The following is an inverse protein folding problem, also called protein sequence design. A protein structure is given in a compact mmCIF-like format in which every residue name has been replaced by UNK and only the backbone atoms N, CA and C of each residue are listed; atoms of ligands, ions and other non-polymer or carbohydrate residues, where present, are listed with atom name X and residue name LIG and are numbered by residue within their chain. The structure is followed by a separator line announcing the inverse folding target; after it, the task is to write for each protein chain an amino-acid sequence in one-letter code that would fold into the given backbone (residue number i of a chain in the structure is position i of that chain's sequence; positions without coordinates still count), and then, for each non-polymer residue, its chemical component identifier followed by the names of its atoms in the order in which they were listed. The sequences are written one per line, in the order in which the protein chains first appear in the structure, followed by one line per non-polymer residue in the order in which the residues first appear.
data_IF_342118068955
#
_entry.id   IF_342118068955
#
_cell.length_a   1.000
_cell.length_b   1.000
_cell.length_c   1.000
_cell.angle_alpha   90.00
_cell.angle_beta   90.00
_cell.angle_gamma   90.00
#
_symmetry.space_group_name_H-M   'P 1'
#
loop_
_entity.id
_entity.type
_entity.pdbx_description
1 polymer ?
#
# COMPACT_ATOMS: atom_id res chain seq x y z
N UNK A 1 78.07 17.85 -23.93
CA UNK A 1 76.92 18.42 -24.51
C UNK A 1 75.85 17.63 -23.62
N UNK A 2 74.67 17.86 -22.69
CA UNK A 2 74.18 17.57 -21.90
C UNK A 2 72.50 18.90 -22.27
N UNK A 3 71.38 17.79 -22.91
CA UNK A 3 70.41 18.44 -23.53
C UNK A 3 70.12 19.15 -22.22
N UNK A 4 69.46 20.52 -21.73
CA UNK A 4 68.91 21.20 -21.44
C UNK A 4 67.36 20.91 -21.70
N UNK A 5 66.46 19.50 -21.22
CA UNK A 5 65.04 19.59 -21.80
C UNK A 5 64.47 20.92 -20.57
N UNK A 6 63.20 21.19 -21.81
CA UNK A 6 62.73 22.53 -21.25
C UNK A 6 61.69 22.42 -20.29
N UNK A 7 61.64 23.14 -18.87
CA UNK A 7 60.18 22.60 -18.42
C UNK A 7 59.20 22.75 -18.66
N UNK A 8 58.24 23.26 -19.93
CA UNK A 8 57.52 23.16 -20.89
C UNK A 8 57.33 21.77 -21.82
N UNK A 9 58.30 21.33 -21.78
CA UNK A 9 58.42 20.13 -22.63
C UNK A 9 57.62 18.82 -21.89
N UNK A 10 58.59 19.01 -20.71
CA UNK A 10 58.38 18.00 -19.43
C UNK A 10 56.71 17.99 -18.94
N UNK A 11 56.38 19.02 -18.95
CA UNK A 11 55.06 19.25 -18.40
C UNK A 11 53.70 18.94 -19.78
N UNK A 12 54.26 19.20 -21.17
CA UNK A 12 53.36 18.72 -21.96
C UNK A 12 53.46 17.16 -22.40
N UNK A 13 54.58 16.65 -21.79
CA UNK A 13 54.72 15.20 -21.78
C UNK A 13 53.77 14.44 -20.77
N UNK A 14 53.65 14.86 -19.52
CA UNK A 14 53.04 14.35 -18.12
C UNK A 14 51.57 14.77 -18.93
N UNK A 15 51.22 15.61 -19.34
CA UNK A 15 49.57 16.41 -20.16
C UNK A 15 48.98 15.14 -21.17
N UNK A 16 50.31 14.50 -22.10
CA UNK A 16 49.75 13.83 -23.06
C UNK A 16 49.75 12.74 -22.45
N UNK A 17 50.42 12.00 -21.47
CA UNK A 17 50.60 10.72 -20.94
C UNK A 17 49.50 10.10 -19.90
N UNK A 18 48.96 11.59 -18.99
CA UNK A 18 47.51 11.23 -18.38
C UNK A 18 46.27 11.66 -19.12
N UNK A 19 46.37 12.66 -20.68
CA UNK A 19 45.14 11.96 -21.38
C UNK A 19 45.20 10.88 -22.30
N UNK A 20 46.14 10.20 -22.14
CA UNK A 20 46.63 8.56 -23.12
C UNK A 20 46.13 7.80 -22.34
N UNK A 21 46.92 7.52 -20.74
CA UNK A 21 46.32 6.77 -19.76
C UNK A 21 44.52 7.04 -18.94
N UNK A 22 44.10 8.37 -19.29
CA UNK A 22 42.62 8.51 -19.60
C UNK A 22 41.85 8.17 -20.66
N UNK A 23 42.41 8.33 -21.41
CA UNK A 23 41.52 7.20 -22.78
C UNK A 23 41.61 5.69 -22.88
N UNK A 24 43.26 4.88 -22.41
CA UNK A 24 42.94 3.49 -22.16
C UNK A 24 41.98 3.24 -21.64
N UNK A 25 41.90 3.91 -19.99
CA UNK A 25 41.48 3.08 -18.92
C UNK A 25 39.81 3.51 -19.51
N UNK A 26 39.71 4.30 -20.07
CA UNK A 26 38.06 4.51 -20.43
C UNK A 26 37.20 3.59 -21.50
N UNK A 27 38.39 3.52 -22.41
CA UNK A 27 38.13 2.17 -23.21
C UNK A 27 38.08 1.19 -22.75
N UNK A 28 38.79 0.81 -21.61
CA UNK A 28 39.20 -0.55 -21.17
C UNK A 28 37.74 -0.58 -19.98
N UNK A 29 37.07 0.48 -19.37
CA UNK A 29 36.03 0.49 -18.91
C UNK A 29 34.75 0.47 -19.42
N UNK A 30 34.55 0.87 -20.94
CA UNK A 30 33.51 0.37 -21.66
C UNK A 30 33.46 -1.25 -22.27
N UNK A 31 34.56 -1.71 -22.60
CA UNK A 31 34.47 -2.71 -22.59
C UNK A 31 33.83 -3.68 -21.40
N UNK A 32 34.77 -3.51 -20.64
CA UNK A 32 34.35 -4.16 -19.44
C UNK A 32 32.28 -4.09 -19.05
N UNK A 33 31.93 -3.07 -19.09
CA UNK A 33 30.59 -2.59 -19.78
C UNK A 33 29.60 -3.41 -20.45
N UNK A 34 30.50 -3.52 -21.94
CA UNK A 34 29.81 -4.47 -22.93
C UNK A 34 29.29 -6.09 -22.35
N UNK A 35 30.59 -6.29 -21.37
CA UNK A 35 30.86 -8.01 -21.18
C UNK A 35 29.87 -7.75 -19.94
N UNK A 36 29.45 -7.13 -19.39
CA UNK A 36 28.75 -6.83 -17.97
C UNK A 36 27.29 -6.53 -18.28
N UNK A 37 26.63 -5.67 -19.54
CA UNK A 37 25.53 -5.96 -19.95
C UNK A 37 24.96 -7.34 -20.75
N UNK A 38 25.89 -7.92 -21.64
CA UNK A 38 25.25 -9.07 -21.53
C UNK A 38 25.28 -10.45 -20.64
N UNK A 39 26.46 -9.61 -19.42
CA UNK A 39 25.92 -11.08 -18.11
C UNK A 39 24.50 -10.66 -17.71
N UNK A 40 24.06 -9.39 -17.66
CA UNK A 40 22.74 -9.00 -17.03
C UNK A 40 21.47 -9.35 -17.97
N UNK A 41 21.76 -9.53 -19.23
CA UNK A 41 20.67 -9.93 -20.39
C UNK A 41 20.36 -11.12 -20.24
N UNK A 42 21.68 -12.07 -19.74
CA UNK A 42 21.06 -13.28 -20.11
C UNK A 42 20.87 -14.08 -18.82
N UNK A 43 20.78 -13.33 -17.43
CA UNK A 43 20.34 -13.10 -16.22
C UNK A 43 18.68 -12.65 -16.93
N UNK A 44 18.66 -12.02 -16.92
CA UNK A 44 17.17 -10.98 -17.51
C UNK A 44 16.46 -12.59 -18.63
N UNK A 45 17.20 -12.89 -19.10
CA UNK A 45 16.26 -13.99 -20.20
C UNK A 45 15.79 -15.61 -19.04
N UNK A 46 16.91 -15.59 -18.10
CA UNK A 46 16.22 -16.85 -17.53
C UNK A 46 15.40 -16.44 -16.63
N UNK A 47 15.46 -15.01 -15.98
CA UNK A 47 14.39 -14.90 -14.80
C UNK A 47 13.31 -14.78 -15.58
N UNK A 48 13.13 -14.11 -16.57
CA UNK A 48 11.49 -14.48 -17.36
C UNK A 48 10.90 -15.40 -18.04
N UNK A 49 12.06 -16.86 -18.18
CA UNK A 49 11.79 -17.93 -17.99
C UNK A 49 10.88 -18.82 -17.03
N UNK A 50 12.23 -18.24 -16.15
CA UNK A 50 11.17 -18.69 -14.23
C UNK A 50 10.13 -18.01 -13.95
N UNK A 51 9.98 -16.68 -14.13
CA UNK A 51 8.66 -15.93 -13.77
C UNK A 51 7.39 -16.47 -13.97
N UNK A 52 7.42 -17.16 -15.75
CA UNK A 52 6.55 -17.66 -16.17
C UNK A 52 5.51 -18.67 -15.20
N UNK A 53 6.50 -19.51 -14.52
CA UNK A 53 6.00 -20.84 -13.58
C UNK A 53 6.02 -20.36 -11.93
N UNK A 54 6.00 -18.92 -11.60
CA UNK A 54 5.81 -18.74 -10.29
C UNK A 54 5.04 -17.36 -10.02
N UNK A 55 3.88 -17.62 -10.99
CA UNK A 55 2.56 -16.38 -10.89
C UNK A 55 2.89 -14.87 -9.70
N UNK A 56 4.31 -14.37 -10.10
CA UNK A 56 4.73 -13.28 -9.66
C UNK A 56 5.07 -12.31 -11.19
N UNK A 57 4.85 -11.29 -11.63
CA UNK A 57 5.04 -10.31 -12.47
C UNK A 57 6.75 -10.13 -12.77
N UNK A 58 6.46 -10.80 -14.09
CA UNK A 58 7.85 -10.56 -14.64
C UNK A 58 8.44 -9.60 -15.28
N UNK A 59 7.72 -8.04 -14.85
CA UNK A 59 8.02 -7.13 -15.47
C UNK A 59 7.65 -5.82 -13.86
N UNK A 60 8.46 -4.73 -13.88
CA UNK A 60 8.98 -4.00 -13.32
C UNK A 60 7.14 -3.28 -12.81
N UNK A 61 6.73 -3.23 -11.84
CA UNK A 61 5.63 -2.32 -11.32
C UNK A 61 5.65 -1.13 -11.95
N UNK A 62 4.45 -1.12 -12.41
CA UNK A 62 4.10 0.45 -13.51
C UNK A 62 3.55 1.44 -11.93
N UNK A 63 4.12 2.50 -12.23
CA UNK A 63 4.10 3.46 -10.98
C UNK A 63 2.26 4.19 -11.42
N UNK A 64 2.27 4.06 -12.67
CA UNK A 64 0.47 4.57 -12.73
C UNK A 64 -0.30 4.09 -12.43
N UNK A 65 0.21 2.67 -12.22
CA UNK A 65 -1.25 1.80 -12.25
C UNK A 65 -1.29 1.19 -10.52
N UNK A 66 0.09 1.80 -9.80
CA UNK A 66 0.34 1.46 -8.65
C UNK A 66 -0.32 2.84 -7.98
N UNK A 67 -0.06 4.14 -8.36
CA UNK A 67 -1.07 5.47 -8.11
C UNK A 67 -2.34 5.89 -8.72
N UNK A 68 -2.78 5.14 -9.37
CA UNK A 68 -4.36 4.68 -9.69
C UNK A 68 -5.07 3.50 -8.53
N UNK A 69 -4.20 2.42 -8.30
CA UNK A 69 -4.96 1.58 -7.79
C UNK A 69 -4.95 2.17 -6.45
N UNK A 70 -4.02 2.77 -5.55
CA UNK A 70 -3.67 3.06 -4.31
C UNK A 70 -4.50 4.28 -4.50
N UNK A 71 -4.89 4.97 -5.09
CA UNK A 71 -5.55 6.51 -5.62
C UNK A 71 -4.76 7.53 -4.58
N UNK A 72 -3.08 7.47 -4.55
CA UNK A 72 -2.35 8.46 -4.39
C UNK A 72 -2.48 10.16 -5.30
N UNK A 73 -2.33 10.75 -4.62
CA UNK A 73 -2.77 12.02 -5.02
C UNK A 73 -2.17 13.39 -4.56
N UNK A 74 -1.44 13.00 -3.46
CA UNK A 74 -0.31 14.16 -2.44
C UNK A 74 0.92 13.73 -2.82
N UNK A 75 1.62 14.61 -3.09
CA UNK A 75 3.03 14.38 -3.75
C UNK A 75 4.52 15.57 -3.09
N UNK A 76 5.24 14.60 -1.59
CA UNK A 76 5.90 15.35 -1.08
C UNK A 76 7.17 15.45 -1.30
N UNK A 77 8.20 16.19 -1.97
CA UNK A 77 9.34 16.55 -2.05
C UNK A 77 9.86 16.67 -0.86
N UNK A 78 10.96 14.99 -1.11
CA UNK A 78 12.10 14.80 0.04
C UNK A 78 13.57 15.17 0.02
N UNK A 79 13.72 15.66 -1.20
CA UNK A 79 15.14 16.20 -1.57
C UNK A 79 15.98 14.95 -1.75
N UNK A 80 17.53 15.19 -1.66
CA UNK A 80 18.40 14.46 -2.29
C UNK A 80 18.87 13.54 -1.38
N UNK A 81 18.46 12.44 -1.49
CA UNK A 81 18.67 11.27 -0.41
C UNK A 81 19.70 10.05 -0.93
N UNK A 82 20.14 9.00 -0.11
CA UNK A 82 20.79 7.89 -0.70
C UNK A 82 19.96 6.69 -0.18
N UNK A 83 19.26 5.99 -1.65
CA UNK A 83 18.19 4.93 -0.83
C UNK A 83 18.61 3.80 -1.39
N UNK A 84 18.00 2.86 -0.80
CA UNK A 84 18.60 1.61 -1.11
C UNK A 84 17.86 0.67 -2.49
N UNK A 85 18.95 0.04 -3.48
CA UNK A 85 18.91 0.01 -4.33
C UNK A 85 17.80 -1.15 -4.60
N UNK A 86 17.84 -2.09 -3.47
CA UNK A 86 16.63 -3.32 -3.23
C UNK A 86 14.83 -2.58 -3.04
N UNK A 87 15.17 -1.66 -2.72
CA UNK A 87 13.71 -1.11 -2.56
C UNK A 87 13.41 -0.14 -3.68
N UNK A 88 13.86 -0.46 -4.88
CA UNK A 88 13.32 0.37 -6.54
C UNK A 88 12.99 -0.79 -6.63
N UNK A 89 11.65 -0.94 -6.74
CA UNK A 89 10.41 -1.89 -7.51
C UNK A 89 9.69 -1.36 -8.81
N UNK A 90 9.73 -0.52 -9.58
CA UNK A 90 9.04 0.26 -10.53
C UNK A 90 9.57 0.84 -11.46
N UNK A 91 8.93 1.57 -12.40
CA UNK A 91 9.04 2.40 -13.14
C UNK A 91 7.84 3.30 -13.78
N UNK A 92 8.28 4.24 -13.67
CA UNK A 92 6.75 5.98 -14.57
C UNK A 92 6.71 5.31 -16.01
N UNK A 93 7.75 4.87 -17.09
CA UNK A 93 7.10 4.88 -18.03
C UNK A 93 8.18 3.38 -19.01
N UNK A 94 8.89 2.97 -18.17
CA UNK A 94 10.26 1.99 -18.79
C UNK A 94 10.29 0.48 -17.91
N UNK A 95 8.81 0.48 -17.70
CA UNK A 95 8.78 -0.81 -17.11
C UNK A 95 9.00 -2.14 -17.62
N UNK A 96 8.60 -2.05 -18.91
CA UNK A 96 9.15 -3.03 -20.15
C UNK A 96 9.97 -3.39 -20.71
N UNK A 97 11.07 -2.34 -20.41
CA UNK A 97 12.41 -2.68 -20.66
C UNK A 97 13.34 -3.20 -20.36
N UNK A 98 12.71 -3.47 -19.14
CA UNK A 98 13.62 -4.15 -17.84
C UNK A 98 13.09 -4.86 -17.35
N UNK A 99 13.14 -6.20 -16.64
CA UNK A 99 12.71 -7.51 -15.51
C UNK A 99 12.87 -6.57 -14.44
N UNK A 100 11.50 -7.74 -13.63
CA UNK A 100 11.26 -7.21 -12.46
C UNK A 100 12.43 -7.01 -11.43
N UNK A 101 13.47 -7.03 -11.57
CA UNK A 101 14.70 -6.51 -10.97
C UNK A 101 15.79 -5.57 -11.92
N UNK A 102 15.06 -4.83 -12.75
CA UNK A 102 15.55 -4.19 -13.17
C UNK A 102 16.85 -4.67 -14.19
N UNK A 103 17.17 -5.77 -14.80
CA UNK A 103 17.86 -6.44 -15.83
C UNK A 103 17.51 -6.32 -17.77
N UNK A 104 18.31 -5.60 -18.20
CA UNK A 104 17.81 -5.07 -19.43
C UNK A 104 17.81 -6.07 -20.51
N UNK A 105 16.34 -5.58 -21.34
CA UNK A 105 16.04 -6.83 -22.04
C UNK A 105 16.16 -6.47 -23.44
N UNK A 106 16.80 -5.11 -23.93
CA UNK A 106 16.42 -4.97 -25.25
C UNK A 106 18.22 -4.60 -25.74
N UNK A 107 18.79 -5.32 -26.85
CA UNK A 107 20.21 -4.97 -27.44
C UNK A 107 20.36 -3.64 -27.49
N UNK A 108 19.36 -2.55 -27.85
CA UNK A 108 19.72 -1.06 -28.36
C UNK A 108 19.99 -0.47 -26.73
N UNK A 109 19.90 -1.03 -25.75
CA UNK A 109 20.33 -0.66 -24.54
C UNK A 109 22.18 -0.47 -24.16
N UNK A 110 22.43 -1.70 -25.23
CA UNK A 110 23.89 -1.93 -24.64
C UNK A 110 25.02 -0.58 -24.50
N UNK A 111 25.17 0.58 -25.59
CA UNK A 111 25.74 1.51 -26.16
C UNK A 111 25.50 2.21 -24.53
N UNK A 112 24.49 2.95 -24.05
CA UNK A 112 24.00 3.73 -23.19
C UNK A 112 24.27 2.87 -21.92
N UNK A 113 24.27 1.72 -22.12
CA UNK A 113 24.20 0.95 -20.34
C UNK A 113 26.04 0.75 -20.18
N UNK A 114 26.39 0.66 -21.21
CA UNK A 114 28.47 0.15 -21.17
C UNK A 114 28.65 1.40 -21.00
N UNK A 115 27.95 2.56 -21.61
CA UNK A 115 28.91 3.85 -21.16
C UNK A 115 28.73 4.64 -19.42
N UNK A 116 27.00 4.55 -19.25
CA UNK A 116 26.89 4.51 -17.56
C UNK A 116 27.89 3.29 -17.02
N UNK A 117 28.28 2.27 -17.26
CA UNK A 117 29.16 1.44 -16.19
C UNK A 117 30.53 1.97 -16.03
N UNK A 118 30.89 2.56 -17.19
CA UNK A 118 32.37 2.84 -17.17
C UNK A 118 32.14 4.22 -16.20
N UNK A 119 31.12 5.11 -16.38
CA UNK A 119 31.17 6.00 -15.85
C UNK A 119 31.14 5.61 -13.92
N UNK A 120 30.80 4.68 -13.37
CA UNK A 120 31.13 4.24 -12.12
C UNK A 120 32.32 3.99 -12.14
N UNK A 121 33.12 3.73 -12.41
CA UNK A 121 34.51 4.00 -12.31
C UNK A 121 35.53 4.87 -12.22
N UNK A 122 34.81 5.58 -12.71
CA UNK A 122 34.86 7.42 -13.01
C UNK A 122 35.44 8.20 -11.60
N UNK A 123 36.23 9.06 -11.52
CA UNK A 123 36.41 9.19 -10.25
C UNK A 123 35.02 10.76 -10.28
N UNK A 124 34.05 10.93 -11.69
CA UNK A 124 33.25 11.94 -11.42
C UNK A 124 31.77 11.61 -10.72
N UNK A 125 31.45 10.07 -10.70
CA UNK A 125 30.43 9.75 -9.97
C UNK A 125 29.11 9.49 -10.90
N UNK A 126 27.97 9.17 -10.77
CA UNK A 126 26.81 9.49 -11.40
C UNK A 126 26.07 10.41 -10.87
N UNK A 127 25.13 11.03 -11.58
CA UNK A 127 24.07 12.21 -11.51
C UNK A 127 23.24 11.02 -10.37
N UNK A 128 22.55 11.82 -9.59
CA UNK A 128 20.89 11.22 -8.84
C UNK A 128 20.26 11.05 -9.70
N UNK A 129 19.45 9.92 -9.56
CA UNK A 129 18.18 9.66 -10.16
C UNK A 129 17.38 10.61 -9.98
N UNK A 130 15.90 10.28 -10.12
CA UNK A 130 14.75 10.87 -9.72
C UNK A 130 13.85 9.76 -9.83
N UNK A 131 12.99 9.62 -8.36
CA UNK A 131 12.23 8.45 -7.85
C UNK A 131 10.51 9.25 -6.99
N UNK A 132 9.64 8.23 -7.80
CA UNK A 132 8.77 8.43 -6.55
C UNK A 132 8.93 7.58 -5.17
N UNK A 133 8.67 7.87 -4.15
CA UNK A 133 8.30 7.07 -3.31
C UNK A 133 6.69 6.65 -2.62
N UNK A 134 6.48 5.43 -2.62
CA UNK A 134 5.24 4.95 -2.57
C UNK A 134 5.57 3.86 -1.21
N UNK A 135 4.95 4.35 0.19
CA UNK A 135 5.66 3.48 1.46
C UNK A 135 6.97 3.57 1.95
N UNK A 136 7.59 2.37 1.62
CA UNK A 136 9.02 1.63 1.68
C UNK A 136 9.67 1.79 0.40
N UNK A 137 8.86 1.45 -0.60
CA UNK A 137 9.11 1.24 -2.07
C UNK A 137 9.60 2.69 -3.12
N UNK A 138 10.08 2.07 -3.73
CA UNK A 138 10.80 3.31 -4.77
C UNK A 138 10.32 3.11 -6.18
N UNK A 139 9.92 4.35 -7.17
CA UNK A 139 9.91 4.15 -8.82
C UNK A 139 10.33 5.21 -9.32
N UNK A 140 10.93 4.35 -10.31
CA UNK A 140 12.25 5.24 -11.57
C UNK A 140 11.37 5.90 -11.99
N UNK A 141 11.43 7.05 -11.69
CA UNK A 141 11.29 8.56 -12.89
C UNK A 141 12.45 8.86 -14.16
N UNK A 142 13.29 8.77 -13.58
CA UNK A 142 14.70 9.24 -14.32
C UNK A 142 15.55 8.33 -13.53
N UNK A 143 16.63 7.75 -14.71
CA UNK A 143 17.64 6.74 -14.29
C UNK A 143 17.52 5.39 -14.46
N UNK A 144 16.70 5.03 -14.96
CA UNK A 144 16.65 3.26 -15.40
C UNK A 144 17.65 2.53 -15.76
N UNK A 145 18.43 3.08 -15.78
CA UNK A 145 19.80 2.39 -16.44
C UNK A 145 20.65 2.86 -15.34
N UNK A 146 20.63 3.17 -14.81
CA UNK A 146 21.71 3.30 -13.43
C UNK A 146 21.51 2.70 -12.55
N UNK A 147 19.97 2.59 -12.17
CA UNK A 147 19.41 1.43 -11.21
C UNK A 147 19.93 0.22 -11.73
N UNK A 148 19.78 0.14 -12.80
CA UNK A 148 20.86 -1.25 -13.60
C UNK A 148 21.82 -1.96 -13.10
N UNK A 149 21.99 -0.94 -13.70
CA UNK A 149 23.97 -0.95 -13.30
C UNK A 149 24.46 -0.48 -11.77
N UNK A 150 23.73 -0.21 -11.21
CA UNK A 150 23.93 0.06 -9.78
C UNK A 150 23.74 -1.68 -9.39
N UNK A 151 22.81 -2.19 -9.42
CA UNK A 151 22.18 -3.88 -9.20
C UNK A 151 23.26 -4.74 -9.70
N UNK A 152 23.74 -4.46 -10.83
CA UNK A 152 24.58 -5.49 -11.75
C UNK A 152 26.33 -5.35 -10.74
N UNK A 153 26.08 -4.01 -10.22
CA UNK A 153 27.78 -3.71 -9.59
C UNK A 153 27.72 -4.14 -8.31
N UNK A 154 26.19 -4.66 -7.64
CA UNK A 154 26.06 -4.89 -6.54
C UNK A 154 25.89 -3.64 -5.00
N UNK A 155 26.03 -2.28 -6.02
CA UNK A 155 25.76 -1.50 -5.19
C UNK A 155 24.78 -1.16 -3.61
N UNK A 156 25.02 -1.02 -2.52
CA UNK A 156 23.63 -1.23 -1.82
C UNK A 156 22.94 -0.13 -1.68
N UNK A 157 23.48 1.19 -1.82
CA UNK A 157 22.63 2.57 -1.97
C UNK A 157 22.48 3.47 -3.71
N UNK A 158 22.13 4.26 -4.07
CA UNK A 158 22.39 4.91 -4.91
C UNK A 158 21.70 6.46 -4.53
N UNK A 159 21.91 7.84 -5.08
CA UNK A 159 21.53 8.97 -4.62
C UNK A 159 20.10 9.37 -5.63
N UNK A 160 19.12 9.95 -4.83
CA UNK A 160 17.89 9.57 -5.65
C UNK A 160 17.12 11.01 -5.20
N UNK A 161 16.84 12.07 -5.79
CA UNK A 161 15.69 13.18 -5.63
C UNK A 161 14.44 12.05 -5.40
N UNK A 162 14.07 12.59 -4.33
CA UNK A 162 12.80 12.01 -3.58
C UNK A 162 11.72 12.82 -3.18
N UNK A 163 10.45 12.24 -4.63
CA UNK A 163 9.30 12.55 -4.40
C UNK A 163 8.52 11.94 -3.03
N UNK A 164 7.96 11.64 -1.86
CA UNK A 164 7.03 11.14 -1.78
C UNK A 164 5.62 11.19 -1.85
N UNK A 165 4.89 9.95 -1.99
CA UNK A 165 3.02 10.43 -2.26
C UNK A 165 2.65 9.37 -0.99
N UNK A 166 2.67 10.27 0.06
CA UNK A 166 1.75 8.97 1.46
C UNK A 166 0.66 8.48 1.03
N UNK A 167 0.93 7.01 1.69
CA UNK A 167 -0.18 6.03 1.86
C UNK A 167 -0.24 5.51 3.38
N UNK A 168 -1.46 5.08 3.69
CA UNK A 168 -1.94 4.43 4.56
C UNK A 168 -1.86 2.65 4.10
N UNK A 169 -1.17 2.54 3.78
CA UNK A 169 -1.40 0.98 2.92
C UNK A 169 0.17 0.67 2.84
N UNK A 170 0.43 -1.07 2.93
CA UNK A 170 1.61 -1.22 2.98
C UNK A 170 1.78 -1.95 1.54
N UNK A 171 3.49 -1.76 0.85
CA UNK A 171 3.77 -1.85 -0.29
C UNK A 171 5.38 -2.39 -0.15
N UNK A 172 5.13 -3.55 -0.22
CA UNK A 172 6.61 -4.47 -0.40
C UNK A 172 6.93 -4.86 -2.06
N UNK A 173 8.07 -5.22 -1.77
CA UNK A 173 9.10 -5.23 -3.10
C UNK A 173 8.48 -7.48 -3.54
N UNK A 174 7.76 -6.78 -4.73
CA UNK A 174 7.68 -8.34 -5.66
C UNK A 174 6.17 -8.76 -4.85
N UNK A 175 5.25 -8.30 -4.31
CA UNK A 175 3.90 -8.29 -4.16
C UNK A 175 3.18 -9.13 -5.46
N UNK A 176 2.05 -10.32 -4.84
CA UNK A 176 1.20 -11.11 -5.92
C UNK A 176 0.22 -10.18 -6.19
N UNK A 177 -0.12 -10.55 -7.43
CA UNK A 177 -1.48 -9.89 -8.31
C UNK A 177 -2.36 -9.93 -6.68
N UNK A 178 -2.73 -10.79 -5.90
CA UNK A 178 -3.87 -11.16 -4.84
C UNK A 178 -3.01 -9.62 -3.84
N UNK A 179 -1.90 -9.71 -3.32
CA UNK A 179 -1.99 -8.80 -2.27
C UNK A 179 -1.66 -7.42 -2.94
N UNK A 180 -1.69 -6.98 -4.34
CA UNK A 180 -1.83 -5.38 -4.61
C UNK A 180 -3.26 -5.04 -4.35
N UNK A 181 -4.58 -6.61 -5.01
CA UNK A 181 -5.91 -6.55 -4.89
C UNK A 181 -6.13 -6.25 -3.44
N UNK A 182 -5.50 -6.98 -2.62
CA UNK A 182 -5.80 -6.50 -1.17
C UNK A 182 -5.49 -4.76 -0.75
N UNK A 183 -4.16 -4.65 -1.41
CA UNK A 183 -3.89 -3.09 -0.87
C UNK A 183 -4.98 -1.82 -1.25
N UNK A 184 -5.32 -2.57 -2.85
CA UNK A 184 -6.03 -1.70 -3.68
C UNK A 184 -7.45 -1.53 -2.64
N UNK A 185 -8.38 -2.02 -2.24
CA UNK A 185 -9.68 -2.42 -1.66
C UNK A 185 -9.36 -1.70 -0.12
N UNK A 186 -8.51 -1.97 0.50
CA UNK A 186 -7.78 -1.26 1.88
C UNK A 186 -7.82 0.45 1.37
N UNK A 187 -7.24 0.87 0.55
CA UNK A 187 -6.91 2.18 -0.12
C UNK A 187 -7.87 2.93 -0.32
N UNK A 188 -9.14 2.01 -0.79
CA UNK A 188 -10.51 2.65 -1.42
C UNK A 188 -10.87 2.88 -0.22
N UNK A 189 -10.88 1.58 1.01
CA UNK A 189 -11.48 1.67 2.34
C UNK A 189 -10.80 2.93 3.00
N UNK A 190 -9.90 3.48 2.85
CA UNK A 190 -9.18 4.72 3.57
C UNK A 190 -9.18 5.96 2.65
N UNK A 191 -9.57 5.36 1.31
CA UNK A 191 -10.14 7.14 0.74
C UNK A 191 -11.66 7.32 0.52
N UNK A 192 -12.67 6.69 1.17
CA UNK A 192 -14.01 6.14 1.46
C UNK A 192 -13.77 7.09 3.16
N UNK A 193 -13.20 6.39 3.74
CA UNK A 193 -13.91 6.71 5.34
C UNK A 193 -12.82 7.95 5.80
N UNK A 194 -11.72 8.53 5.15
CA UNK A 194 -11.27 9.41 5.43
C UNK A 194 -10.92 9.44 7.31
N UNK A 195 -10.30 8.25 7.42
CA UNK A 195 -9.88 7.48 8.58
C UNK A 195 -8.09 8.08 8.88
N UNK A 196 -7.40 7.78 7.69
CA UNK A 196 -6.03 8.40 7.31
C UNK A 196 -5.56 9.85 7.88
N UNK A 197 -7.34 10.37 7.62
CA UNK A 197 -7.00 12.21 8.07
C UNK A 197 -7.27 12.79 9.44
N UNK A 198 -8.45 11.86 9.28
CA UNK A 198 -9.44 11.91 10.64
C UNK A 198 -8.72 11.85 11.81
N UNK A 199 -8.17 10.51 12.08
CA UNK A 199 -7.62 9.74 12.99
C UNK A 199 -6.04 9.52 12.72
N UNK A 200 -4.91 10.30 12.36
CA UNK A 200 -3.77 9.89 11.45
C UNK A 200 -2.93 8.96 12.66
N UNK A 201 -3.07 8.34 13.65
CA UNK A 201 -2.62 7.69 14.62
C UNK A 201 -3.54 6.13 14.71
N UNK A 202 -4.77 5.91 13.69
CA UNK A 202 -5.29 4.70 13.78
C UNK A 202 -4.47 3.44 13.49
N UNK A 203 -4.48 2.40 14.31
CA UNK A 203 -4.34 1.26 13.79
C UNK A 203 -4.83 0.78 12.70
N UNK A 204 -3.75 0.54 11.51
CA UNK A 204 -4.18 -0.43 10.57
C UNK A 204 -5.31 -1.37 10.45
N UNK A 205 -6.34 -1.50 9.81
CA UNK A 205 -7.76 -1.85 9.57
C UNK A 205 -7.29 -3.26 8.71
N UNK A 206 -6.25 -4.34 9.16
CA UNK A 206 -6.28 -5.51 7.90
C UNK A 206 -7.20 -6.60 7.58
N UNK A 207 -7.86 -6.81 6.65
CA UNK A 207 -8.27 -7.55 6.66
C UNK A 207 -7.93 -9.09 5.48
N UNK A 208 -8.02 -10.23 6.58
CA UNK A 208 -7.72 -11.45 5.23
C UNK A 208 -7.90 -11.77 3.99
N UNK A 209 -9.25 -11.51 4.07
CA UNK A 209 -10.13 -11.20 2.98
C UNK A 209 -10.70 -9.68 2.00
N UNK A 210 -9.73 -9.04 1.17
CA UNK A 210 -10.12 -8.48 0.54
C UNK A 210 -11.64 -7.69 0.52
N UNK A 211 -12.25 -8.74 -0.08
CA UNK A 211 -14.14 -8.35 0.03
C UNK A 211 -14.42 -7.38 0.54
N UNK A 212 -14.31 -8.18 2.24
CA UNK A 212 -14.73 -7.56 3.29
C UNK A 212 -14.69 -6.38 3.70
N UNK A 213 -13.50 -5.41 3.46
CA UNK A 213 -14.24 -3.92 3.69
C UNK A 213 -15.67 -3.37 3.03
N UNK A 214 -15.93 -4.19 1.88
CA UNK A 214 -17.30 -3.81 2.38
C UNK A 214 -18.69 -3.97 3.16
N UNK A 215 -18.20 -4.88 4.18
CA UNK A 215 -18.64 -5.13 5.44
C UNK A 215 -18.48 -4.13 6.44
N UNK A 216 -17.33 -3.93 6.59
CA UNK A 216 -17.33 -2.63 7.67
C UNK A 216 -17.46 -1.60 7.38
N UNK A 217 -17.81 -1.08 5.75
CA UNK A 217 -18.64 0.12 5.18
C UNK A 217 -19.88 0.25 5.64
N UNK A 218 -20.42 -1.23 5.47
CA UNK A 218 -21.94 -1.56 5.79
C UNK A 218 -21.93 -0.75 7.43
N UNK A 219 -21.12 -1.27 8.01
CA UNK A 219 -21.41 -0.71 9.17
C UNK A 219 -20.99 0.46 10.00
N UNK A 220 -20.24 1.36 8.95
CA UNK A 220 -20.10 2.40 9.10
C UNK A 220 -21.89 3.50 8.70
N UNK A 221 -21.69 3.19 7.52
CA UNK A 221 -23.16 3.18 7.12
C UNK A 221 -24.70 3.34 7.88
N UNK A 222 -24.57 2.03 8.78
CA UNK A 222 -25.41 1.67 9.65
C UNK A 222 -25.19 2.74 11.10
N UNK A 223 -23.93 2.79 11.25
CA UNK A 223 -23.40 3.75 12.44
C UNK A 223 -24.02 5.27 12.15
N UNK A 224 -23.47 5.57 11.22
CA UNK A 224 -24.15 6.65 10.29
C UNK A 224 -25.58 7.59 10.47
N UNK A 225 -26.35 6.64 10.01
CA UNK A 225 -27.83 6.51 10.07
C UNK A 225 -28.13 6.65 11.62
N UNK A 226 -27.46 5.69 12.63
CA UNK A 226 -28.18 6.14 13.81
C UNK A 226 -27.34 7.23 14.47
N UNK A 227 -26.14 7.80 14.10
CA UNK A 227 -25.72 9.33 14.46
C UNK A 227 -26.54 10.07 14.61
N UNK A 228 -26.91 10.54 12.82
CA UNK A 228 -27.97 11.29 12.72
C UNK A 228 -29.44 11.34 13.37
N UNK A 229 -30.17 10.46 13.58
CA UNK A 229 -31.56 10.38 14.34
C UNK A 229 -31.40 10.39 15.58
N UNK A 230 -29.77 10.42 16.19
CA UNK A 230 -29.38 10.62 17.79
C UNK A 230 -29.64 12.24 18.09
N UNK A 231 -28.57 12.75 17.37
CA UNK A 231 -28.32 14.72 17.05
C UNK A 231 -29.10 14.92 16.16
N UNK A 232 -29.92 14.90 15.81
CA UNK A 232 -31.26 15.47 14.67
C UNK A 232 -30.22 16.10 13.67
N UNK A 233 -29.14 15.57 13.35
CA UNK A 233 -28.22 16.72 11.75
C UNK A 233 -27.48 15.74 11.28
N UNK A 234 -27.44 15.76 9.89
CA UNK A 234 -27.21 15.12 9.24
C UNK A 234 -25.06 14.89 9.58
N UNK A 235 -24.57 13.67 9.40
CA UNK A 235 -23.73 13.14 9.85
C UNK A 235 -22.98 12.57 8.50
N UNK A 236 -21.45 13.51 8.33
CA UNK A 236 -20.49 12.71 6.95
C UNK A 236 -20.11 11.47 7.39
N UNK A 237 -19.91 10.84 6.15
CA UNK A 237 -19.13 9.41 6.23
C UNK A 237 -18.03 9.67 7.30
N UNK A 238 -17.45 10.54 7.11
CA UNK A 238 -15.74 10.47 7.17
C UNK A 238 -16.22 11.27 8.68
N UNK A 239 -17.10 11.47 9.75
CA UNK A 239 -17.19 12.28 11.27
C UNK A 239 -17.78 10.38 11.60
N UNK A 240 -18.54 9.57 10.81
CA UNK A 240 -19.05 8.37 11.20
C UNK A 240 -18.43 7.34 11.21
N UNK A 241 -16.89 7.16 10.37
CA UNK A 241 -15.78 6.89 10.36
C UNK A 241 -15.46 6.99 11.78
N UNK A 242 -14.93 8.39 12.02
CA UNK A 242 -14.24 8.64 12.76
C UNK A 242 -15.03 8.32 14.50
N UNK A 243 -16.81 8.21 14.49
CA UNK A 243 -16.60 7.95 15.73
C UNK A 243 -17.45 6.55 16.19
N UNK A 244 -17.48 5.64 14.75
CA UNK A 244 -17.25 4.39 14.77
C UNK A 244 -16.17 3.37 15.26
N UNK A 245 -14.68 4.09 14.57
CA UNK A 245 -13.43 3.92 15.31
C UNK A 245 -13.15 3.93 16.47
N UNK A 246 -13.40 5.30 16.94
CA UNK A 246 -13.29 5.43 18.12
C UNK A 246 -13.85 4.99 19.50
N UNK A 247 -15.50 4.54 19.40
CA UNK A 247 -16.20 4.22 19.89
C UNK A 247 -16.58 2.78 19.81
N UNK A 248 -16.37 2.30 18.93
CA UNK A 248 -17.00 0.65 18.46
C UNK A 248 -15.73 -0.07 18.37
N UNK A 249 -14.84 0.15 17.06
CA UNK A 249 -13.72 -0.36 16.44
C UNK A 249 -12.66 -0.77 17.41
N UNK A 250 -12.32 0.05 17.73
CA UNK A 250 -11.18 0.41 19.02
C UNK A 250 -11.04 -0.65 20.03
N UNK A 251 -12.31 -0.08 20.52
CA UNK A 251 -12.76 -0.93 21.91
C UNK A 251 -13.09 -2.19 21.96
N UNK A 252 -13.21 -2.41 20.61
CA UNK A 252 -13.91 -3.95 20.50
C UNK A 252 -12.10 -4.81 20.13
N UNK A 253 -11.44 -4.32 19.30
CA UNK A 253 -9.82 -4.34 19.04
C UNK A 253 -9.35 -4.68 20.34
N UNK A 254 -9.14 -3.78 21.65
CA UNK A 254 -9.23 -3.50 22.35
C UNK A 254 -9.13 -4.90 23.31
N UNK A 255 -10.61 -5.38 23.56
CA UNK A 255 -10.82 -6.75 24.17
C UNK A 255 -10.02 -7.80 23.79
N UNK A 256 -10.49 -8.00 22.38
CA UNK A 256 -9.84 -9.34 21.33
C UNK A 256 -8.01 -9.44 21.32
N UNK A 257 -7.51 -7.94 21.57
CA UNK A 257 -5.94 -8.42 21.95
C UNK A 257 -5.87 -8.33 23.73
N UNK A 258 -6.75 -8.04 24.98
CA UNK A 258 -6.33 -8.05 26.06
C UNK A 258 -6.93 -9.49 26.29
N UNK A 259 -8.04 -10.31 25.91
CA UNK A 259 -7.57 -11.70 25.92
C UNK A 259 -6.93 -12.73 24.79
N UNK A 260 -6.19 -12.36 24.40
CA UNK A 260 -5.41 -12.66 23.65
C UNK A 260 -6.47 -13.46 22.33
N UNK A 261 -7.58 -13.30 22.20
CA UNK A 261 -8.28 -13.72 21.15
C UNK A 261 -7.91 -14.14 20.19
N UNK A 262 -6.81 -13.78 19.67
CA UNK A 262 -6.28 -13.76 17.92
C UNK A 262 -5.56 -15.18 18.32
N UNK A 263 -4.64 -15.68 19.34
CA UNK A 263 -4.30 -17.21 19.35
C UNK A 263 -5.23 -17.96 19.37
N UNK A 264 -6.74 -18.18 19.10
CA UNK A 264 -7.81 -18.92 18.99
C UNK A 264 -8.29 -19.30 17.79
N UNK A 265 -7.92 -18.16 16.83
CA UNK A 265 -8.06 -17.97 15.00
C UNK A 265 -7.03 -18.32 14.29
N UNK A 266 -7.09 -19.52 13.42
CA UNK A 266 -6.17 -19.68 12.63
C UNK A 266 -6.17 -18.70 11.00
N UNK A 267 -4.60 -17.65 11.11
CA UNK A 267 -4.45 -16.90 10.45
C UNK A 267 -5.31 -15.69 10.33
N UNK A 268 -6.01 -15.47 11.41
CA UNK A 268 -7.09 -14.41 10.80
C UNK A 268 -6.41 -12.91 11.60
N UNK A 269 -6.99 -11.82 11.05
CA UNK A 269 -6.75 -10.27 11.46
C UNK A 269 -8.22 -9.51 12.93
N UNK A 270 -7.60 -8.96 13.55
CA UNK A 270 -8.48 -8.80 14.71
C UNK A 270 -9.69 -7.99 13.78
N UNK A 271 -9.85 -7.42 12.92
CA UNK A 271 -10.65 -7.08 12.15
C UNK A 271 -11.32 -7.90 11.38
N UNK A 272 -11.06 -8.92 11.17
CA UNK A 272 -11.59 -10.46 10.80
C UNK A 272 -12.84 -10.93 11.64
N UNK A 273 -11.74 -10.80 13.13
CA UNK A 273 -12.61 -11.41 14.71
C UNK A 273 -13.62 -10.34 15.17
N UNK A 274 -13.12 -8.51 14.70
CA UNK A 274 -14.33 -8.34 15.28
C UNK A 274 -15.26 -7.96 13.93
N UNK A 275 -15.76 -8.25 12.48
CA UNK A 275 -16.63 -8.70 12.20
C UNK A 275 -16.82 -10.26 12.38
N UNK A 276 -16.60 -10.91 12.16
CA UNK A 276 -16.71 -12.51 13.53
C UNK A 276 -17.74 -12.32 14.26
N UNK A 277 -17.62 -11.20 15.30
CA UNK A 277 -18.08 -10.80 16.74
C UNK A 277 -18.97 -10.62 16.20
N UNK A 278 -19.30 -9.15 15.39
CA UNK A 278 -20.21 -8.53 14.98
C UNK A 278 -21.40 -9.49 14.52
N UNK A 279 -21.06 -10.53 13.46
CA UNK A 279 -21.55 -11.39 12.69
C UNK A 279 -22.25 -12.18 13.81
N UNK A 280 -21.87 -12.82 15.00
CA UNK A 280 -22.53 -13.78 16.07
C UNK A 280 -23.36 -12.95 16.70
N UNK A 281 -23.28 -11.85 17.46
CA UNK A 281 -23.98 -11.04 18.13
C UNK A 281 -25.36 -10.82 16.79
N UNK A 282 -25.45 -10.71 15.79
CA UNK A 282 -26.62 -10.41 14.78
C UNK A 282 -27.48 -11.91 14.69
N UNK A 283 -26.81 -13.44 14.69
CA UNK A 283 -26.77 -14.17 14.59
C UNK A 283 -27.86 -14.61 16.13
N UNK A 284 -27.21 -14.29 16.91
CA UNK A 284 -27.92 -15.10 18.17
C UNK A 284 -29.11 -13.94 18.59
N UNK A 285 -29.38 -12.81 18.46
CA UNK A 285 -30.36 -11.72 18.41
C UNK A 285 -31.39 -12.69 17.74
N UNK A 286 -30.82 -12.94 16.27
CA UNK A 286 -31.83 -13.46 15.22
C UNK A 286 -33.01 -14.90 16.08
N UNK A 287 -31.89 -15.20 16.36
CA UNK A 287 -32.70 -16.73 17.41
C UNK A 287 -33.27 -16.52 18.56
N UNK A 288 -33.00 -15.71 19.47
CA UNK A 288 -33.88 -15.37 20.50
C UNK A 288 -34.87 -14.29 20.11
N UNK A 289 -35.11 -13.55 19.02
CA UNK A 289 -36.31 -12.86 18.81
C UNK A 289 -36.21 -11.21 19.36
N UNK A 290 -36.91 -9.90 19.93
CA UNK A 290 -36.83 -8.95 20.67
C UNK A 290 -36.57 -9.23 21.70
N UNK A 291 -36.70 -10.75 22.43
CA UNK A 291 -36.73 -10.39 23.61
C UNK A 291 -35.30 -10.81 23.92
N UNK A 292 -34.46 -11.29 23.51
CA UNK A 292 -33.01 -11.07 23.01
C UNK A 292 -32.88 -10.49 23.89
N UNK A 293 -32.12 -10.31 25.36
CA UNK A 293 -31.13 -9.43 26.24
C UNK A 293 -30.13 -8.49 25.23
N UNK A 294 -29.70 -7.32 25.21
CA UNK A 294 -28.78 -6.50 24.60
C UNK A 294 -27.30 -7.38 24.75
N UNK A 295 -26.65 -7.89 24.18
CA UNK A 295 -25.52 -8.37 24.15
C UNK A 295 -24.48 -7.45 23.60
N UNK A 296 -23.27 -7.46 24.51
CA UNK A 296 -22.27 -6.59 24.24
C UNK A 296 -20.95 -7.47 23.47
N UNK A 297 -20.04 -6.52 22.72
CA UNK A 297 -19.12 -7.58 22.69
C UNK A 297 -18.28 -8.54 23.52
N UNK A 298 -17.97 -7.78 24.59
CA UNK A 298 -17.74 -9.14 25.89
C UNK A 298 -18.29 -10.14 25.93
N UNK A 299 -20.31 -9.81 25.52
CA UNK A 299 -20.76 -11.04 26.00
C UNK A 299 -20.25 -12.18 24.84
N UNK A 300 -20.34 -11.42 23.65
CA UNK A 300 -19.86 -12.73 22.50
C UNK A 300 -18.69 -13.24 22.68
N UNK A 301 -17.75 -12.64 23.09
CA UNK A 301 -16.54 -13.23 23.43
C UNK A 301 -16.95 -14.77 24.42
N UNK A 302 -17.31 -14.59 25.72
CA UNK A 302 -18.44 -15.47 26.40
C UNK A 302 -18.44 -16.22 25.77
N UNK A 303 -19.58 -16.23 24.71
CA UNK A 303 -20.49 -17.20 24.36
C UNK A 303 -19.48 -18.06 23.77
N UNK A 304 -18.60 -17.39 22.88
CA UNK A 304 -17.56 -18.12 21.92
C UNK A 304 -16.66 -18.89 22.90
N UNK A 305 -16.25 -18.63 24.04
CA UNK A 305 -15.57 -19.28 24.55
C UNK A 305 -15.79 -20.09 25.50
N UNK A 306 -17.42 -20.16 25.72
CA UNK A 306 -18.19 -21.25 26.77
C UNK A 306 -18.48 -22.56 25.23
N UNK A 307 -18.67 -22.03 23.79
CA UNK A 307 -18.94 -22.61 22.63
C UNK A 307 -17.86 -24.09 22.89
N UNK A 308 -16.68 -23.50 22.82
CA UNK A 308 -15.79 -24.18 22.18
C UNK A 308 -14.36 -24.95 23.50
N UNK A 309 -15.22 -24.68 24.90
CA UNK A 309 -14.63 -25.07 25.90
C UNK A 309 -13.99 -24.71 26.50
N UNK A 310 -13.31 -23.74 26.48
CA UNK A 310 -12.35 -22.75 27.01
C UNK A 310 -12.83 -22.14 28.16
N UNK A 311 -11.70 -22.16 29.41
CA UNK A 311 -12.40 -21.47 30.36
C UNK A 311 -12.27 -19.97 30.21
N UNK A 312 -13.53 -19.40 31.01
CA UNK A 312 -13.80 -17.66 30.44
C UNK A 312 -12.49 -17.07 31.53
N UNK A 313 -12.41 -16.20 31.69
CA UNK A 313 -11.55 -15.25 32.72
C UNK A 313 -12.62 -15.00 33.09
N UNK A 314 -12.10 -14.58 34.40
CA UNK A 314 -13.22 -14.11 35.36
C UNK A 314 -13.61 -12.78 35.42
N UNK A 315 -12.51 -11.98 34.44
CA UNK A 315 -12.45 -10.61 34.76
C UNK A 315 -13.33 -10.04 34.05
N UNK A 316 -13.41 -11.19 32.34
CA UNK A 316 -14.14 -10.76 31.38
C UNK A 316 -15.53 -10.54 31.46
N UNK A 317 -15.76 -11.70 32.57
CA UNK A 317 -17.71 -11.47 33.07
C UNK A 317 -18.57 -10.12 33.61
N UNK A 318 -17.23 -9.27 34.20
CA UNK A 318 -17.34 -7.86 34.37
C UNK A 318 -17.22 -6.96 33.59
N UNK A 319 -16.32 -7.34 32.64
CA UNK A 319 -16.28 -6.10 31.70
C UNK A 319 -17.09 -5.03 31.28
N UNK A 320 -16.88 -4.23 31.20
CA UNK A 320 -17.78 -3.10 30.88
C UNK A 320 -17.43 -2.35 29.72
N UNK A 321 -17.63 -3.27 28.70
CA UNK A 321 -17.69 -2.53 27.30
C UNK A 321 -18.50 -1.58 26.60
N UNK A 322 -18.33 -0.22 26.24
CA UNK A 322 -19.46 0.62 25.70
C UNK A 322 -19.91 0.12 24.32
N UNK A 323 -20.23 -1.12 23.74
CA UNK A 323 -20.17 -1.41 22.70
C UNK A 323 -21.71 -1.38 22.67
N UNK A 324 -22.32 -0.57 22.38
CA UNK A 324 -23.81 0.01 21.59
C UNK A 324 -23.71 -1.13 20.28
N UNK A 325 -25.05 -1.74 20.56
CA UNK A 325 -25.71 -2.66 19.49
C UNK A 325 -25.34 -2.53 18.38
N UNK A 326 -25.15 -3.32 17.77
CA UNK A 326 -25.83 -3.49 16.22
C UNK A 326 -26.92 -4.14 15.83
N UNK A 327 -27.95 -2.30 16.15
CA UNK A 327 -29.58 -2.79 15.77
C UNK A 327 -29.63 -2.75 13.84
N UNK A 328 -29.87 -3.17 13.33
CA UNK A 328 -30.58 -3.65 12.75
C UNK A 328 -32.69 -2.84 12.85
N UNK A 329 -32.61 -3.42 13.91
CA UNK A 329 -33.88 -3.11 14.08
C UNK A 329 -34.00 -1.34 14.08
N UNK A 330 -33.26 -0.46 14.16
CA UNK A 330 -33.13 0.86 13.51
C UNK A 330 -32.90 1.18 12.44
N UNK A 331 -32.21 0.33 11.58
CA UNK A 331 -31.97 -0.04 10.12
C UNK A 331 -33.20 -0.03 9.28
N UNK A 332 -33.84 -1.10 9.64
CA UNK A 332 -35.38 -1.41 9.19
C UNK A 332 -36.77 -0.47 9.55
N UNK A 333 -36.65 -0.01 10.83
CA UNK A 333 -37.56 0.84 10.93
C UNK A 333 -37.28 2.35 10.13
N UNK A 334 -35.90 2.59 9.97
CA UNK A 334 -35.95 3.92 8.97
C UNK A 334 -36.35 3.73 7.56
N UNK A 335 -35.65 2.40 7.11
CA UNK A 335 -36.33 2.28 5.71
C UNK A 335 -37.58 1.62 5.55
N UNK A 336 -38.42 1.56 6.38
CA UNK A 336 -39.82 1.27 6.68
C UNK A 336 -40.57 2.99 6.73
N UNK A 337 -39.67 3.69 7.81
CA UNK A 337 -40.34 5.18 8.01
C UNK A 337 -40.12 5.99 6.56
N UNK A 338 -38.86 5.30 5.85
CA UNK A 338 -38.61 5.92 4.51
C UNK A 338 -39.64 5.70 3.42
N UNK A 339 -40.20 4.44 3.44
CA UNK A 339 -41.40 3.89 2.16
C UNK A 339 -42.42 4.62 2.67
N UNK A 340 -42.77 4.86 3.82
CA UNK A 340 -44.10 5.29 3.99
C UNK A 340 -44.21 6.67 3.71
N UNK A 341 -43.35 7.61 3.38
CA UNK A 341 -43.44 9.01 3.11
C UNK A 341 -43.81 9.05 1.57
N UNK A 342 -43.22 8.09 1.08
CA UNK A 342 -43.11 8.30 -0.35
C UNK A 342 -44.73 7.41 -1.18
N UNK A 343 -45.60 7.47 -0.43
CA UNK A 343 -46.80 6.71 -0.99
C UNK A 343 -48.01 7.62 -0.32
N UNK A 344 -47.73 8.24 0.64
CA UNK A 344 -48.64 9.74 0.90
C UNK A 344 -48.68 10.97 0.12
N UNK A 345 -47.86 10.51 -0.43
CA UNK A 345 -48.09 12.38 -1.24
C UNK A 345 -48.90 12.13 -2.92
N UNK A 346 -49.16 10.91 -3.19
CA UNK A 346 -48.98 10.35 -4.72
C UNK A 346 -51.01 10.28 -4.65
N UNK A 347 -51.60 10.98 -3.93
CA UNK A 347 -53.23 10.73 -4.39
C UNK A 347 -53.74 12.28 -3.83
N UNK A 348 -53.50 13.31 -4.75
CA UNK A 348 -54.60 14.72 -4.71
C UNK A 348 -53.76 15.59 -5.84
N UNK A 349 -53.88 15.59 -6.38
CA UNK A 349 -54.54 16.72 -7.72
C UNK A 349 -54.45 16.37 -8.74
N UNK A 350 -55.83 15.48 -8.94
CA UNK A 350 -56.90 16.05 -10.45
C UNK A 350 -57.92 16.06 -10.23
N UNK A 351 -58.44 17.36 -10.48
CA UNK A 351 -59.63 17.86 -10.21
C UNK A 351 -59.73 19.47 -10.12
N UNK A 352 -59.46 20.20 -11.42
CA UNK A 352 -59.99 21.60 -11.69
C UNK A 352 -59.45 22.07 -12.70
N UNK A 353 -59.61 21.80 -13.99
CA UNK A 353 -59.79 22.95 -15.33
C UNK A 353 -60.72 22.38 -15.77
N UNK A 354 -62.13 22.87 -15.43
CA UNK A 354 -63.23 23.01 -16.95
C UNK A 354 -64.15 24.40 -16.01
N UNK A 355 -63.91 25.42 -16.19
CA UNK A 355 -64.95 26.54 -16.55
C UNK A 355 -64.40 27.82 -16.41
#
# INVERSE_FOLDING_TARGET
MGAVISWAEHQCLYKIEEEHVSDLTDSSSYLQGVSSFYKAKRKAFWQEILSHFGGKSAELLSFDEIKKRLRLREEHYRGLQDIPVDRIVGSVGRYRDFTSTFLPKKDEMVERWSRIYAQTHSLGGLPPIEVYQVDDVYFVRDGNHRVSVARQIGAPTIQAYVTELPTGVDLEPGMSEKELEAAEAHALFLETTKLNTTRPHHQPIKLTEPSRYHELLGHIFLHASLLERERGEAVTTEEAAADWYDNIYRPAVTLIRKYNMLELFDERSEADLYLWMVDHLREVREAFGDEARSKRFSDAIVDFLTERKIPVPKDLLYERDPSVIVTETQAMKAVEANGNDTEHGAHHNEQETES
#
